data_IF_159040348626
#
_entry.id   IF_159040348626
#
_cell.length_a   1.000
_cell.length_b   1.000
_cell.length_c   1.000
_cell.angle_alpha   90.00
_cell.angle_beta   90.00
_cell.angle_gamma   90.00
#
_symmetry.space_group_name_H-M   'P 1'
#
loop_
_entity.id
_entity.type
_entity.pdbx_description
1 polymer ?
#
# COMPACT_ATOMS: atom_id res chain seq x y z
N UNK A 1 -18.17 -3.98 -1.24
CA UNK A 1 -17.01 -3.58 -0.90
C UNK A 1 -16.89 -2.26 0.37
N UNK A 2 -17.46 -2.08 0.39
CA UNK A 2 -17.69 -0.38 1.58
C UNK A 2 -17.68 -0.77 3.11
N UNK A 3 -18.10 -1.61 3.67
CA UNK A 3 -18.90 -2.31 4.75
C UNK A 3 -17.41 -2.75 5.82
N UNK A 4 -16.75 -3.19 4.62
CA UNK A 4 -15.12 -4.02 5.44
C UNK A 4 -14.01 -3.27 5.65
N UNK A 5 -14.22 -1.63 4.95
CA UNK A 5 -13.29 -0.29 4.73
C UNK A 5 -13.59 0.36 5.57
N UNK A 6 -15.23 0.45 6.17
CA UNK A 6 -15.75 1.17 7.04
C UNK A 6 -15.08 0.72 8.52
N UNK A 7 -15.76 -0.81 8.33
CA UNK A 7 -15.42 -1.41 10.06
C UNK A 7 -13.49 -1.04 9.76
N UNK A 8 -13.05 -1.53 9.06
CA UNK A 8 -11.26 -1.15 9.29
C UNK A 8 -11.26 0.25 9.42
N UNK A 9 -11.78 1.38 8.87
CA UNK A 9 -11.42 2.91 9.69
C UNK A 9 -12.02 2.71 11.50
N UNK A 10 -12.95 2.56 11.22
CA UNK A 10 -13.58 2.23 12.77
C UNK A 10 -12.14 1.71 13.53
N UNK A 11 -11.65 0.66 13.15
CA UNK A 11 -10.73 0.06 14.19
C UNK A 11 -9.36 1.03 14.18
N UNK A 12 -8.85 1.62 13.18
CA UNK A 12 -7.62 2.55 13.03
C UNK A 12 -7.92 3.66 13.26
N UNK A 13 -9.03 4.16 13.97
CA UNK A 13 -8.75 5.81 14.32
C UNK A 13 -8.32 6.32 15.84
N UNK A 14 -7.27 6.23 15.43
CA UNK A 14 -6.41 6.85 16.80
C UNK A 14 -6.06 8.11 16.62
N UNK A 15 -6.48 9.04 15.61
CA UNK A 15 -5.58 10.48 15.04
C UNK A 15 -4.16 10.01 14.85
N UNK A 16 -3.87 9.05 14.74
CA UNK A 16 -2.44 8.71 13.82
C UNK A 16 -2.33 9.10 12.82
N UNK A 17 -1.78 9.06 11.61
CA UNK A 17 -1.40 8.97 10.01
C UNK A 17 -1.23 7.27 9.84
N UNK A 18 -1.82 6.64 8.89
CA UNK A 18 -1.88 5.45 8.82
C UNK A 18 -1.30 4.78 7.27
N UNK A 19 -0.09 4.38 7.14
CA UNK A 19 0.52 3.51 6.01
C UNK A 19 -0.51 2.22 5.42
N UNK A 20 -1.44 2.19 4.45
CA UNK A 20 -1.99 1.36 3.96
C UNK A 20 -1.09 0.61 2.89
N UNK A 21 -0.55 -0.28 2.59
CA UNK A 21 0.11 -0.95 1.49
C UNK A 21 -1.05 -1.76 0.96
N UNK A 22 -1.08 -1.75 0.07
CA UNK A 22 -1.90 -2.86 -1.35
C UNK A 22 -0.73 -2.89 -2.72
N UNK A 23 -1.24 -4.37 -3.16
CA UNK A 23 -0.97 -4.08 -4.17
C UNK A 23 -1.53 -3.65 -5.49
N UNK A 24 -1.62 -3.63 -6.87
CA UNK A 24 -1.94 -2.54 -7.65
C UNK A 24 -3.22 -3.36 -8.37
N UNK A 25 -4.10 -4.15 -7.40
CA UNK A 25 -5.03 -4.55 -7.81
C UNK A 25 -6.63 -3.46 -8.37
N UNK A 26 -6.91 -3.80 -9.58
CA UNK A 26 -7.89 -2.43 -9.68
C UNK A 26 -8.81 -2.25 -9.15
N UNK A 27 -9.34 -3.52 -8.11
CA UNK A 27 -10.64 -3.33 -7.17
C UNK A 27 -9.87 -2.26 -6.31
N UNK A 28 -8.65 -2.12 -5.43
CA UNK A 28 -8.48 -1.19 -4.70
C UNK A 28 -8.17 -0.07 -5.06
N UNK A 29 -7.97 0.59 -6.45
CA UNK A 29 -7.43 1.46 -6.92
C UNK A 29 -8.75 2.27 -6.94
N UNK A 30 -9.82 2.18 -6.92
CA UNK A 30 -11.16 2.40 -7.53
C UNK A 30 -10.67 4.66 -6.86
N UNK A 31 -11.23 5.36 -7.68
CA UNK A 31 -10.63 6.83 -6.72
C UNK A 31 -11.50 7.09 -5.69
N UNK A 32 -12.92 6.31 -6.07
CA UNK A 32 -13.34 6.34 -4.40
C UNK A 32 -13.12 6.09 -3.12
N UNK A 33 -12.32 4.52 -3.24
CA UNK A 33 -11.34 4.34 -2.33
C UNK A 33 -10.06 5.07 -1.88
N UNK A 34 -9.66 5.25 -2.63
CA UNK A 34 -8.41 6.73 -2.93
C UNK A 34 -9.12 7.86 -1.87
N UNK A 35 -10.27 8.55 -2.32
CA UNK A 35 -10.61 9.85 -1.68
C UNK A 35 -10.83 9.43 -0.02
N UNK A 36 -11.87 7.94 0.21
CA UNK A 36 -12.01 7.67 1.14
C UNK A 36 -10.90 7.39 2.15
N UNK A 37 -9.68 6.73 2.14
CA UNK A 37 -8.82 6.63 2.36
C UNK A 37 -7.60 8.34 3.02
N UNK A 38 -7.54 8.98 2.01
CA UNK A 38 -7.09 10.28 2.49
C UNK A 38 -7.66 11.01 3.09
N UNK A 39 -9.67 11.05 3.35
CA UNK A 39 -9.99 11.55 4.25
C UNK A 39 -10.31 11.03 5.54
N UNK A 40 -9.98 9.81 5.52
CA UNK A 40 -9.43 9.34 7.00
C UNK A 40 -8.06 9.13 7.41
N UNK A 41 -7.06 9.96 6.76
CA UNK A 41 -5.74 10.31 7.61
C UNK A 41 -5.21 8.98 7.20
N UNK A 42 -5.29 8.21 6.11
CA UNK A 42 -4.85 6.75 5.43
C UNK A 42 -3.94 7.28 4.37
N UNK A 43 -2.77 7.26 4.29
CA UNK A 43 -1.95 6.57 2.76
C UNK A 43 -1.76 6.36 2.21
N UNK A 44 -1.59 5.99 0.95
CA UNK A 44 -1.83 4.93 0.32
C UNK A 44 -0.38 4.42 -0.61
N UNK A 45 0.45 3.14 -0.31
CA UNK A 45 1.62 2.44 -0.67
C UNK A 45 0.81 1.94 -1.64
N UNK A 46 1.55 1.59 -2.86
CA UNK A 46 1.11 0.70 -4.03
C UNK A 46 1.95 0.14 -4.23
N UNK A 47 2.49 -1.32 -4.26
CA UNK A 47 3.11 -2.21 -4.43
C UNK A 47 2.99 -2.37 -6.10
N UNK A 48 4.60 -1.85 -7.02
CA UNK A 48 4.30 -2.23 -8.29
C UNK A 48 4.12 -3.90 -8.48
N UNK A 49 3.27 -3.88 -9.74
CA UNK A 49 3.15 -5.10 -10.58
C UNK A 49 4.19 -6.23 -10.55
N UNK A 50 3.88 -7.15 -9.95
CA UNK A 50 4.31 -8.32 -10.10
C UNK A 50 5.98 -8.47 -8.84
N UNK A 51 5.20 -7.37 -8.15
CA UNK A 51 6.32 -7.18 -7.01
C UNK A 51 6.29 -7.73 -5.65
N UNK A 52 4.52 -8.26 -5.33
CA UNK A 52 3.87 -8.35 -4.50
C UNK A 52 4.70 -9.57 -4.08
N UNK A 53 4.88 -10.61 -4.60
CA UNK A 53 5.61 -11.90 -3.99
C UNK A 53 7.18 -11.51 -3.07
N UNK A 54 7.23 -10.63 -3.25
CA UNK A 54 8.85 -9.86 -2.86
C UNK A 54 8.63 -8.84 -1.77
N UNK A 55 7.86 -8.02 -1.85
CA UNK A 55 7.76 -6.91 -0.82
C UNK A 55 6.62 -6.81 -0.33
N UNK A 56 5.33 -8.01 -0.62
CA UNK A 56 4.04 -7.70 0.03
C UNK A 56 4.09 -8.73 1.55
N UNK A 57 4.28 -8.37 2.16
CA UNK A 57 3.89 -9.08 3.74
C UNK A 57 2.71 -9.94 3.84
N UNK A 58 1.61 -9.86 3.60
CA UNK A 58 0.68 -11.21 2.92
C UNK A 58 1.62 -12.26 2.19
N UNK A 59 2.00 -11.82 1.46
CA UNK A 59 2.70 -12.94 -0.13
C UNK A 59 4.19 -13.63 0.68
N UNK A 60 5.14 -12.89 1.47
CA UNK A 60 6.07 -13.28 1.72
C UNK A 60 6.31 -13.97 3.31
N UNK A 61 5.44 -13.30 3.68
CA UNK A 61 5.36 -14.29 5.30
C UNK A 61 4.37 -14.98 5.36
N UNK A 62 2.96 -14.63 5.40
CA UNK A 62 1.67 -15.14 5.77
C UNK A 62 1.88 -16.26 5.09
N UNK A 63 1.46 -16.22 3.95
CA UNK A 63 0.55 -16.88 2.55
C UNK A 63 1.93 -18.14 2.41
N UNK A 64 2.85 -17.58 2.51
CA UNK A 64 4.28 -19.06 2.08
C UNK A 64 4.10 -19.80 3.60
N UNK A 65 4.21 -18.99 4.57
CA UNK A 65 4.29 -20.10 6.44
C UNK A 65 3.02 -20.71 6.28
N UNK A 66 2.04 -20.37 6.25
CA UNK A 66 0.57 -20.68 5.77
C UNK A 66 0.33 -22.28 4.91
N UNK A 67 0.79 -21.59 3.87
CA UNK A 67 1.16 -23.55 2.87
C UNK A 67 1.59 -24.26 3.49
N UNK A 68 3.26 -23.86 4.15
CA UNK A 68 3.94 -24.68 4.61
C UNK A 68 3.07 -25.56 6.16
N UNK A 69 2.76 -24.84 6.52
CA UNK A 69 1.94 -25.55 7.83
C UNK A 69 0.69 -26.18 7.34
N UNK A 70 -0.09 -26.00 6.32
CA UNK A 70 -0.98 -26.70 5.80
C UNK A 70 -0.75 -27.99 5.45
N UNK A 71 0.25 -28.12 4.98
CA UNK A 71 1.12 -29.27 4.25
C UNK A 71 1.33 -29.90 5.58
N UNK A 72 2.28 -29.54 6.43
CA UNK A 72 2.37 -30.41 8.15
C UNK A 72 1.02 -30.62 8.77
N UNK A 73 -0.19 -30.10 8.72
CA UNK A 73 -1.21 -30.19 9.33
C UNK A 73 -2.09 -31.32 8.19
N UNK A 74 -1.89 -31.82 7.51
CA UNK A 74 -2.34 -32.28 6.24
C UNK A 74 -1.10 -33.69 6.60
N UNK A 75 -0.05 -33.58 6.39
CA UNK A 75 0.98 -34.88 6.89
C UNK A 75 0.35 -35.57 8.00
N UNK A 76 0.30 -35.05 8.99
CA UNK A 76 0.26 -35.85 10.57
C UNK A 76 -1.53 -36.15 10.51
N UNK A 77 -2.10 -35.81 9.82
CA UNK A 77 -3.43 -36.17 9.44
C UNK A 77 -3.42 -37.94 8.95
N UNK A 78 -2.70 -37.63 7.29
CA UNK A 78 -2.27 -38.78 6.69
C UNK A 78 -1.61 -39.86 7.72
N UNK A 79 -0.47 -39.46 8.36
CA UNK A 79 -0.03 -40.67 9.36
C UNK A 79 -0.64 -40.88 10.30
N UNK A 80 -1.44 -40.23 11.05
CA UNK A 80 -2.27 -40.51 12.08
C UNK A 80 -3.62 -41.44 11.55
N UNK A 81 -4.10 -41.82 10.11
CA UNK A 81 -4.85 -42.16 9.99
C UNK A 81 -4.73 -43.35 8.73
N UNK A 82 -3.47 -43.46 8.49
CA UNK A 82 -2.55 -44.14 7.34
C UNK A 82 -2.64 -43.85 5.93
N UNK A 83 -1.83 -44.31 5.23
CA UNK A 83 -1.84 -43.92 3.73
C UNK A 83 -2.02 -44.97 2.72
N UNK A 84 -2.42 -45.48 3.68
CA UNK A 84 -3.52 -46.82 3.49
C UNK A 84 -4.86 -47.35 4.17
N UNK A 85 -5.68 -45.79 4.28
CA UNK A 85 -7.15 -45.87 4.26
C UNK A 85 -7.45 -46.12 3.39
N UNK A 86 -8.38 -47.24 3.33
CA UNK A 86 -9.78 -46.79 2.45
C UNK A 86 -11.04 -46.52 2.88
N UNK A 87 -10.42 -45.42 3.59
CA UNK A 87 -10.93 -44.52 4.11
C UNK A 87 -11.31 -43.50 2.73
N UNK A 88 -12.81 -43.68 2.45
CA UNK A 88 -13.55 -43.06 1.04
C UNK A 88 -14.29 -41.90 1.71
N UNK A 89 -13.70 -40.47 2.07
CA UNK A 89 -14.41 -39.53 3.03
C UNK A 89 -15.15 -39.04 1.80
N UNK A 90 -16.75 -38.93 2.18
CA UNK A 90 -17.62 -38.33 1.84
C UNK A 90 -17.34 -36.92 1.60
N UNK A 91 -18.24 -36.63 0.57
CA UNK A 91 -17.96 -34.97 0.38
C UNK A 91 -18.09 -34.00 1.85
N UNK A 92 -18.61 -34.04 2.21
CA UNK A 92 -19.46 -33.80 3.95
C UNK A 92 -18.00 -33.50 4.35
N UNK A 93 -17.50 -34.62 4.86
CA UNK A 93 -16.31 -35.10 5.34
C UNK A 93 -15.03 -34.59 5.14
N UNK A 94 -15.18 -34.26 3.31
CA UNK A 94 -13.81 -33.51 2.98
C UNK A 94 -13.75 -31.63 3.19
N UNK A 95 -15.29 -31.64 3.59
CA UNK A 95 -15.04 -29.96 3.75
C UNK A 95 -14.98 -30.18 5.30
N UNK A 96 -15.13 -30.92 6.21
CA UNK A 96 -15.04 -30.96 7.12
C UNK A 96 -13.70 -31.24 7.68
N UNK A 97 -13.10 -31.38 6.79
CA UNK A 97 -11.40 -31.54 6.67
C UNK A 97 -10.52 -30.87 6.75
N UNK A 98 -11.02 -30.08 5.26
CA UNK A 98 -10.26 -28.80 5.11
C UNK A 98 -10.55 -27.92 5.79
N UNK A 99 -11.45 -27.62 6.55
CA UNK A 99 -11.75 -26.68 6.91
C UNK A 99 -10.83 -26.56 8.82
N UNK A 100 -10.69 -28.10 9.06
CA UNK A 100 -9.99 -28.01 10.56
C UNK A 100 -8.14 -27.67 10.01
N UNK A 101 -8.11 -28.62 8.92
CA UNK A 101 -6.74 -28.46 8.26
C UNK A 101 -6.12 -26.79 7.99
N UNK A 102 -6.77 -26.12 7.34
CA UNK A 102 -7.38 -24.59 7.54
C UNK A 102 -7.18 -24.23 8.51
N UNK A 103 -8.01 -23.96 9.42
CA UNK A 103 -8.15 -23.42 10.67
C UNK A 103 -6.73 -23.35 11.56
N UNK A 104 -6.44 -25.14 11.64
CA UNK A 104 -4.79 -25.68 12.15
C UNK A 104 -3.80 -24.67 11.64
N UNK A 105 -3.48 -24.94 10.62
CA UNK A 105 -2.40 -24.01 9.37
C UNK A 105 -2.12 -22.83 10.06
N UNK A 106 -3.84 -22.16 9.76
CA UNK A 106 -3.92 -20.59 9.85
C UNK A 106 -3.41 -20.26 11.41
N UNK A 107 -3.90 -21.09 12.73
CA UNK A 107 -3.34 -20.47 13.93
C UNK A 107 -2.01 -20.78 13.97
N UNK A 108 -1.40 -22.17 13.64
CA UNK A 108 0.15 -22.02 13.74
C UNK A 108 0.64 -20.29 13.08
N UNK A 109 0.64 -20.30 11.99
CA UNK A 109 1.01 -19.35 11.47
C UNK A 109 1.15 -17.79 12.19
N UNK A 110 -0.42 -17.63 12.27
CA UNK A 110 -0.41 -16.63 13.36
C UNK A 110 0.32 -16.41 14.33
N UNK A 111 1.12 -17.62 14.95
CA UNK A 111 1.47 -18.13 16.34
C UNK A 111 3.21 -17.58 15.81
N UNK A 112 3.68 -17.98 14.69
CA UNK A 112 5.06 -18.49 14.26
C UNK A 112 5.36 -17.10 13.33
N UNK A 113 4.60 -15.75 13.16
CA UNK A 113 4.84 -14.55 12.54
C UNK A 113 5.36 -13.53 13.68
N UNK A 114 6.52 -13.20 13.80
CA UNK A 114 6.84 -11.95 14.36
C UNK A 114 6.35 -10.60 13.19
N UNK A 115 5.71 -10.27 13.18
CA UNK A 115 4.88 -9.28 12.60
C UNK A 115 5.49 -7.72 12.55
N UNK A 116 6.38 -7.33 13.21
CA UNK A 116 7.17 -5.79 13.32
C UNK A 116 8.10 -6.09 12.49
N UNK A 117 9.06 -7.47 13.11
CA UNK A 117 10.25 -8.32 12.48
C UNK A 117 10.00 -8.18 10.51
N UNK A 118 8.65 -9.02 10.14
CA UNK A 118 8.44 -9.13 9.09
C UNK A 118 8.48 -7.98 8.34
N UNK A 119 7.83 -6.72 9.11
CA UNK A 119 7.58 -5.08 8.28
C UNK A 119 8.67 -4.76 7.86
N UNK A 120 9.85 -4.92 8.92
CA UNK A 120 11.00 -4.68 8.80
C UNK A 120 11.74 -5.26 7.50
N UNK A 121 11.93 -6.33 7.79
CA UNK A 121 12.97 -6.94 7.29
C UNK A 121 12.69 -6.76 5.41
N UNK A 122 11.17 -6.67 4.98
CA UNK A 122 10.35 -6.04 3.94
C UNK A 122 11.17 -5.13 3.71
N UNK A 123 11.76 -3.49 4.28
CA UNK A 123 11.74 -2.24 4.06
C UNK A 123 10.44 -1.29 4.87
N UNK A 124 9.46 -1.93 5.85
CA UNK A 124 8.60 -1.30 6.10
C UNK A 124 9.44 -0.19 7.26
N UNK A 125 10.02 1.01 7.13
CA UNK A 125 10.86 1.31 7.68
C UNK A 125 10.23 2.38 9.03
N UNK A 126 8.68 2.80 8.71
CA UNK A 126 8.16 3.89 9.26
C UNK A 126 7.51 3.22 10.96
N UNK A 127 8.01 2.83 11.69
CA UNK A 127 8.07 2.06 12.95
C UNK A 127 8.52 2.64 14.55
N UNK A 128 10.18 3.33 13.67
CA UNK A 128 10.51 3.85 14.99
C UNK A 128 11.09 5.14 14.14
N UNK A 129 11.44 5.19 13.30
CA UNK A 129 12.16 6.07 12.34
C UNK A 129 13.59 6.08 12.38
N UNK A 130 14.12 4.72 12.38
CA UNK A 130 15.40 3.93 12.90
C UNK A 130 15.72 3.89 11.32
N UNK A 131 17.34 4.05 11.46
CA UNK A 131 18.43 4.09 9.51
C UNK A 131 18.02 2.57 9.60
N UNK A 132 17.88 2.74 8.05
CA UNK A 132 17.49 1.10 7.90
C UNK A 132 18.13 0.84 6.72
N UNK A 133 19.27 -0.70 7.21
CA UNK A 133 20.57 -0.99 6.04
C UNK A 133 19.94 -2.70 6.42
N UNK A 134 19.37 -3.10 5.20
CA UNK A 134 19.08 -4.48 5.08
C UNK A 134 20.05 -5.47 4.94
N UNK A 135 19.88 -6.35 5.59
CA UNK A 135 20.89 -7.29 5.87
C UNK A 135 21.64 -8.06 4.49
N UNK A 136 20.77 -8.05 3.17
CA UNK A 136 21.02 -8.63 2.10
C UNK A 136 21.76 -7.33 0.87
N UNK A 137 21.71 -6.09 1.49
CA UNK A 137 21.86 -4.93 0.79
C UNK A 137 22.46 -3.94 1.82
N UNK A 138 24.57 -4.34 1.78
CA UNK A 138 24.87 -3.56 2.67
C UNK A 138 25.58 -2.04 2.38
N UNK A 139 25.38 -1.75 1.03
CA UNK A 139 25.56 -0.82 0.53
C UNK A 139 24.22 0.49 1.18
N UNK A 140 23.13 -0.18 1.10
CA UNK A 140 22.11 0.50 0.90
C UNK A 140 21.17 1.00 2.85
N UNK A 141 21.80 2.24 2.72
CA UNK A 141 20.94 2.94 3.94
C UNK A 141 20.45 3.72 3.65
N UNK A 142 18.84 3.32 4.05
CA UNK A 142 18.03 4.28 3.87
C UNK A 142 17.78 5.26 5.62
N UNK A 143 17.68 6.57 5.54
CA UNK A 143 17.19 7.55 6.44
C UNK A 143 16.14 8.00 6.44
N UNK A 144 15.12 7.58 6.97
CA UNK A 144 13.65 8.25 6.92
C UNK A 144 13.59 9.85 7.38
N UNK A 145 14.55 10.13 8.00
CA UNK A 145 14.56 11.55 8.32
C UNK A 145 15.24 12.85 6.79
N UNK A 146 16.02 12.23 5.63
CA UNK A 146 16.29 12.14 4.37
C UNK A 146 15.22 12.92 3.59
N UNK A 147 13.91 12.43 4.01
CA UNK A 147 12.92 12.31 3.33
C UNK A 147 12.20 13.91 3.30
N UNK A 148 12.07 14.55 4.82
CA UNK A 148 11.64 15.63 5.25
C UNK A 148 12.59 16.74 4.45
N UNK A 149 13.55 16.66 4.02
CA UNK A 149 14.39 18.01 3.52
C UNK A 149 14.25 17.73 2.02
N UNK A 150 13.35 16.53 1.53
CA UNK A 150 12.97 16.41 -0.11
C UNK A 150 11.77 16.98 -0.18
N UNK A 151 10.70 17.00 1.05
CA UNK A 151 9.55 17.39 0.94
C UNK A 151 9.48 18.97 1.02
N UNK A 152 10.36 19.42 2.12
CA UNK A 152 10.58 21.04 1.82
C UNK A 152 11.26 21.56 0.82
N UNK A 153 11.88 21.28 -0.02
CA UNK A 153 12.62 21.64 -1.60
C UNK A 153 11.04 21.18 -2.59
N UNK A 154 10.34 20.28 -2.12
CA UNK A 154 9.28 20.40 -3.46
C UNK A 154 8.21 20.87 -3.78
N UNK A 155 7.60 21.47 -2.36
CA UNK A 155 6.85 22.27 -2.10
C UNK A 155 7.46 24.03 -2.27
N UNK A 156 9.12 24.09 -2.01
CA UNK A 156 9.88 25.50 -2.33
C UNK A 156 9.60 26.07 -4.09
N UNK A 157 9.95 24.47 -5.09
CA UNK A 157 9.74 24.17 -6.17
C UNK A 157 8.28 24.41 -6.75
N UNK A 158 7.30 23.77 -5.79
CA UNK A 158 5.38 23.90 -6.46
C UNK A 158 5.28 25.53 -6.06
N UNK A 159 5.90 25.80 -5.48
CA UNK A 159 5.35 27.76 -5.16
C UNK A 159 6.02 28.23 -6.29
N UNK A 160 7.21 28.31 -6.53
CA UNK A 160 8.27 28.92 -7.69
C UNK A 160 7.09 28.83 -9.12
N UNK A 161 6.88 27.45 -9.57
CA UNK A 161 5.95 26.87 -10.77
C UNK A 161 4.71 27.82 -10.50
N UNK A 162 4.23 27.51 -9.59
CA UNK A 162 2.68 28.95 -9.42
C UNK A 162 2.60 30.14 -9.51
N UNK A 163 4.40 30.66 -9.24
CA UNK A 163 4.48 32.24 -8.98
C UNK A 163 4.58 32.12 -10.49
N UNK A 164 5.45 31.34 -11.24
CA UNK A 164 6.14 31.54 -12.83
C UNK A 164 4.49 31.55 -13.76
N UNK A 165 3.31 30.42 -13.79
CA UNK A 165 2.53 30.94 -14.37
C UNK A 165 1.25 31.93 -13.89
N UNK A 166 1.48 32.07 -12.72
CA UNK A 166 0.44 33.82 -12.91
C UNK A 166 1.15 34.50 -13.07
N UNK A 167 2.67 34.94 -13.21
CA UNK A 167 3.53 35.99 -13.78
C UNK A 167 3.00 35.52 -15.75
N UNK A 168 2.97 34.61 -16.24
CA UNK A 168 2.49 34.15 -17.57
C UNK A 168 1.38 34.73 -17.55
N UNK A 169 0.46 34.63 -16.94
CA UNK A 169 -0.75 34.59 -17.40
C UNK A 169 -0.96 36.13 -16.66
N UNK A 170 -0.74 37.20 -15.84
CA UNK A 170 -0.55 38.10 -15.89
C UNK A 170 -0.10 39.30 -16.80
N UNK A 171 1.25 38.67 -17.52
CA UNK A 171 1.69 39.29 -19.04
C UNK A 171 0.83 38.80 -20.15
N UNK A 172 0.20 37.97 -20.10
CA UNK A 172 -0.54 37.63 -21.42
C UNK A 172 -1.71 38.54 -21.05
N UNK A 173 -2.70 38.66 -20.15
CA UNK A 173 -3.53 39.36 -20.08
C UNK A 173 -3.14 41.05 -20.18
N UNK A 174 -2.39 41.28 -20.08
CA UNK A 174 -1.41 43.17 -19.76
C UNK A 174 -1.53 43.07 -21.68
N UNK A 175 -1.04 42.23 -22.72
CA UNK A 175 -0.78 42.40 -23.74
C UNK A 175 -2.13 42.26 -24.45
N UNK A 176 -2.94 41.64 -24.26
CA UNK A 176 -4.30 41.53 -24.43
C UNK A 176 -5.18 43.13 -23.94
N UNK A 177 -4.71 44.02 -23.49
CA UNK A 177 -4.90 45.09 -23.32
C UNK A 177 -4.70 46.13 -23.75
N UNK A 178 -3.40 46.04 -24.08
CA UNK A 178 -2.42 47.01 -25.07
C UNK A 178 -2.93 46.94 -26.49
N UNK A 179 -3.27 45.93 -27.05
CA UNK A 179 -3.80 45.52 -28.45
C UNK A 179 -4.85 45.86 -28.42
N UNK A 180 -5.96 45.86 -27.16
CA UNK A 180 -7.28 46.54 -27.93
C UNK A 180 -7.37 48.03 -27.25
N UNK A 181 -6.37 48.57 -26.76
CA UNK A 181 -6.07 49.95 -26.55
C UNK A 181 -6.02 50.71 -27.99
N UNK A 182 -5.05 49.47 -28.32
CA UNK A 182 -4.28 50.35 -30.19
C UNK A 182 -5.66 50.11 -31.17
N UNK A 183 -6.27 48.94 -31.27
CA UNK A 183 -7.59 48.65 -32.16
C UNK A 183 -8.53 49.81 -31.83
N UNK A 184 -8.58 50.16 -30.64
CA UNK A 184 -9.20 51.45 -30.29
C UNK A 184 -8.99 52.81 -30.98
N UNK A 185 -7.55 52.84 -30.41
CA UNK A 185 -6.72 54.42 -31.25
C UNK A 185 -6.86 54.77 -32.40
N UNK A 186 -7.02 53.47 -33.17
CA UNK A 186 -6.85 53.15 -34.69
C UNK A 186 -8.24 53.12 -35.14
N UNK A 187 -9.48 53.52 -34.49
CA UNK A 187 -10.78 53.35 -34.95
C UNK A 187 -11.36 54.69 -34.40
N UNK A 188 -10.95 55.83 -34.15
CA UNK A 188 -11.33 57.16 -33.85
C UNK A 188 -10.20 57.92 -34.78
N UNK A 189 -9.36 57.41 -36.16
CA UNK A 189 -8.67 58.14 -35.84
C UNK A 189 -9.50 58.38 -37.80
N UNK A 190 -10.60 58.11 -38.18
CA UNK A 190 -11.27 58.31 -39.31
C UNK A 190 -12.40 59.36 -38.67
#
# INVERSE_FOLDING_TARGET
MNKYMDWWFDKVKDGNRKLFITDSCKSHLHDDTKKRMRGNGVCLAIIPKGCTQYIQLLDVYVFSSFKNHYYDCAEEFLELNGPRSKLKLTSSQRRILCTRLTSSAWARTLQSIDFQNAFRSLGYTWIDNAIIQPSHIKWYKFDPNSIESIEAEIDDQNHVVEKQQQVIVNANSTMKTQHKQLSLKDMWKK
#
